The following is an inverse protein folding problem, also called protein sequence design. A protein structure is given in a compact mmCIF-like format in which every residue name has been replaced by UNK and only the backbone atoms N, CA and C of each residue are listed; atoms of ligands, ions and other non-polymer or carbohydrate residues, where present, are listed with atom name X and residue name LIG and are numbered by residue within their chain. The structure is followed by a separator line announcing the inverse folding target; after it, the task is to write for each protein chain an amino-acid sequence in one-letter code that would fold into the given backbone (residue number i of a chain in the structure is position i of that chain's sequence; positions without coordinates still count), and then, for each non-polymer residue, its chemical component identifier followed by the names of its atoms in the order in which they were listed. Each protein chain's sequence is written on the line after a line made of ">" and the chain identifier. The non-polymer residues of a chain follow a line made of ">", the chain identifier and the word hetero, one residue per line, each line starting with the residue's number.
data_IF_829725161145
#
_entry.id   IF_829725161145
#
_cell.length_a   1.000
_cell.length_b   1.000
_cell.length_c   1.000
_cell.angle_alpha   90.00
_cell.angle_beta   90.00
_cell.angle_gamma   90.00
#
_symmetry.space_group_name_H-M   'P 1'
#
loop_
_entity.id
_entity.type
_entity.pdbx_description
1 polymer ?
#
# COMPACT_ATOMS: atom_id res chain seq x y z
N UNK A 1 21.35 68.72 -4.60
CA UNK A 1 21.93 68.68 -6.23
C UNK A 1 21.85 67.56 -6.31
N UNK A 2 21.73 66.83 -7.54
CA UNK A 2 20.61 66.71 -8.26
C UNK A 2 20.07 64.96 -8.61
N UNK A 3 18.98 64.82 -9.29
CA UNK A 3 18.74 63.54 -9.96
C UNK A 3 19.42 63.20 -11.49
N UNK A 4 20.39 62.42 -11.53
CA UNK A 4 20.81 61.95 -13.10
C UNK A 4 20.19 60.17 -13.07
N UNK A 5 19.26 60.17 -13.38
CA UNK A 5 18.49 58.49 -14.49
C UNK A 5 19.23 58.50 -15.66
N UNK A 6 20.25 57.52 -15.54
CA UNK A 6 20.80 57.41 -17.50
C UNK A 6 19.64 56.00 -17.84
N UNK A 7 18.98 56.58 -18.57
CA UNK A 7 17.96 55.73 -19.54
C UNK A 7 18.88 54.80 -20.35
N UNK A 8 19.06 53.71 -20.40
CA UNK A 8 19.99 52.86 -21.21
C UNK A 8 18.57 52.55 -22.19
N UNK A 9 19.05 53.08 -23.24
CA UNK A 9 17.43 53.08 -24.75
C UNK A 9 18.60 51.64 -25.25
N UNK A 10 17.60 50.36 -24.78
CA UNK A 10 18.24 49.04 -25.15
C UNK A 10 17.01 49.07 -26.78
N UNK A 11 18.09 49.09 -27.42
CA UNK A 11 18.02 48.83 -29.04
C UNK A 11 17.19 47.33 -29.41
N UNK A 12 15.87 47.79 -30.00
CA UNK A 12 15.06 46.04 -30.10
C UNK A 12 15.97 45.72 -31.43
N UNK A 13 17.15 44.69 -31.15
CA UNK A 13 17.23 43.17 -31.61
C UNK A 13 16.32 42.78 -32.89
N UNK A 14 15.87 43.03 -34.21
CA UNK A 14 14.83 41.82 -34.66
C UNK A 14 15.36 40.86 -34.89
N UNK A 15 14.48 39.89 -34.59
CA UNK A 15 15.42 38.54 -35.40
C UNK A 15 15.37 38.89 -36.69
N UNK A 16 16.10 38.12 -37.61
CA UNK A 16 16.60 37.49 -38.68
C UNK A 16 14.78 37.36 -39.30
N UNK A 17 14.31 37.36 -40.39
CA UNK A 17 13.33 36.30 -41.22
C UNK A 17 13.63 35.12 -41.03
N UNK A 18 12.78 34.01 -40.70
CA UNK A 18 12.92 32.99 -41.16
C UNK A 18 13.41 32.58 -42.79
N UNK A 19 13.98 31.72 -43.50
CA UNK A 19 14.42 31.60 -44.85
C UNK A 19 13.00 31.13 -45.13
N UNK A 20 12.57 30.93 -46.53
CA UNK A 20 11.74 30.42 -46.87
C UNK A 20 11.37 29.14 -47.04
N UNK A 21 10.67 28.33 -46.16
CA UNK A 21 10.23 26.94 -46.96
C UNK A 21 10.42 26.52 -48.29
N UNK A 22 11.44 25.98 -48.63
CA UNK A 22 11.39 25.67 -50.31
C UNK A 22 11.03 24.26 -49.91
N UNK A 23 9.58 22.98 -50.73
CA UNK A 23 8.95 21.77 -50.56
C UNK A 23 10.09 20.71 -50.64
N UNK A 24 10.86 20.30 -49.75
CA UNK A 24 11.78 19.23 -49.94
C UNK A 24 10.70 18.26 -50.83
N UNK A 25 11.16 17.62 -51.70
CA UNK A 25 10.66 16.93 -53.02
C UNK A 25 10.63 15.51 -52.05
N UNK A 26 9.30 14.95 -51.52
CA UNK A 26 8.97 13.88 -51.20
C UNK A 26 9.09 13.02 -52.04
N UNK A 27 9.77 11.83 -51.59
CA UNK A 27 9.93 10.61 -52.19
C UNK A 27 8.72 10.07 -52.34
N UNK A 28 7.71 9.77 -53.54
CA UNK A 28 6.38 9.29 -53.82
C UNK A 28 6.42 7.91 -53.08
N UNK A 29 5.68 8.03 -51.74
CA UNK A 29 4.67 6.98 -51.34
C UNK A 29 4.16 6.69 -52.37
N UNK A 30 3.40 5.97 -53.38
CA UNK A 30 2.25 5.42 -53.83
C UNK A 30 0.83 5.15 -53.11
N UNK A 31 -0.04 6.04 -52.16
CA UNK A 31 -0.98 5.18 -52.00
C UNK A 31 -2.03 5.29 -53.14
N UNK A 32 -2.48 3.70 -53.16
CA UNK A 32 -3.11 3.62 -54.57
C UNK A 32 -4.69 4.77 -53.97
N UNK A 33 -4.82 5.06 -55.55
CA UNK A 33 -6.31 5.13 -55.38
C UNK A 33 -7.51 5.12 -55.27
N UNK A 34 -8.33 5.67 -53.92
CA UNK A 34 -9.65 4.73 -54.27
C UNK A 34 -10.61 5.25 -55.00
N UNK A 35 -10.85 4.02 -55.58
CA UNK A 35 -12.08 4.21 -56.44
C UNK A 35 -13.08 4.96 -56.48
N UNK A 36 -13.54 6.14 -57.05
CA UNK A 36 -13.73 7.34 -57.16
C UNK A 36 -15.37 7.45 -57.72
N UNK A 37 -15.53 5.89 -58.47
CA UNK A 37 -16.02 5.51 -59.36
C UNK A 37 -18.09 5.15 -58.12
N UNK A 38 -19.07 5.63 -58.02
CA UNK A 38 -20.18 4.76 -57.43
C UNK A 38 -20.37 3.67 -57.66
N UNK A 39 -20.27 2.49 -56.57
CA UNK A 39 -20.86 0.96 -56.38
C UNK A 39 -22.08 1.01 -57.66
N UNK A 40 -21.67 0.31 -58.68
CA UNK A 40 -22.57 -0.40 -59.81
C UNK A 40 -23.79 -1.24 -58.89
N UNK A 41 -24.99 -0.45 -59.38
CA UNK A 41 -26.28 -0.81 -58.31
C UNK A 41 -26.26 -2.40 -58.81
N UNK A 42 -26.01 -2.70 -60.22
CA UNK A 42 -26.69 -4.15 -60.47
C UNK A 42 -25.18 -4.54 -60.68
N UNK A 43 -23.94 -4.57 -59.91
CA UNK A 43 -23.17 -5.80 -59.52
C UNK A 43 -23.05 -6.38 -58.45
N UNK A 44 -23.75 -7.69 -58.96
CA UNK A 44 -24.30 -8.85 -58.05
C UNK A 44 -22.63 -9.06 -56.58
N UNK A 45 -23.38 -8.81 -55.82
CA UNK A 45 -22.44 -8.20 -54.28
C UNK A 45 -21.50 -9.91 -54.35
N UNK A 46 -20.22 -9.73 -54.92
CA UNK A 46 -19.26 -10.81 -54.67
C UNK A 46 -19.33 -11.10 -53.20
N UNK A 47 -19.98 -12.26 -53.17
CA UNK A 47 -20.42 -13.06 -51.88
C UNK A 47 -19.37 -13.39 -50.99
N UNK A 48 -18.49 -12.84 -50.63
CA UNK A 48 -17.19 -12.74 -49.12
C UNK A 48 -18.30 -13.14 -47.82
N UNK A 49 -18.89 -14.29 -47.78
CA UNK A 49 -19.68 -15.47 -46.84
C UNK A 49 -17.72 -15.54 -46.20
N UNK A 50 -17.42 -14.81 -45.53
CA UNK A 50 -16.71 -14.93 -44.24
C UNK A 50 -17.61 -16.09 -43.55
N UNK A 51 -17.35 -17.20 -43.34
CA UNK A 51 -18.24 -18.01 -42.58
C UNK A 51 -18.44 -17.97 -41.41
N UNK A 52 -19.60 -17.62 -41.00
CA UNK A 52 -20.01 -16.90 -39.69
C UNK A 52 -19.19 -17.73 -38.71
N UNK A 53 -18.04 -17.61 -38.18
CA UNK A 53 -17.41 -18.18 -37.13
C UNK A 53 -18.12 -18.38 -35.98
N UNK A 54 -18.85 -20.00 -36.07
CA UNK A 54 -19.73 -20.07 -34.98
C UNK A 54 -19.18 -19.30 -33.30
N UNK A 55 -20.18 -18.43 -32.42
CA UNK A 55 -19.52 -17.62 -31.27
C UNK A 55 -19.21 -18.32 -30.23
N UNK A 56 -18.71 -19.93 -30.51
CA UNK A 56 -18.86 -20.45 -29.10
C UNK A 56 -17.24 -20.86 -30.06
N UNK A 57 -16.49 -20.91 -30.79
CA UNK A 57 -15.29 -21.43 -31.85
C UNK A 57 -14.75 -19.88 -31.11
N UNK A 58 -15.00 -18.60 -31.75
CA UNK A 58 -14.21 -17.25 -30.88
C UNK A 58 -14.05 -17.55 -29.96
N UNK A 59 -14.77 -17.85 -29.32
CA UNK A 59 -14.47 -17.68 -26.98
C UNK A 59 -13.79 -18.67 -26.44
N UNK A 60 -13.56 -19.94 -27.64
CA UNK A 60 -12.50 -21.17 -27.15
C UNK A 60 -11.05 -20.93 -28.14
N UNK A 61 -11.19 -19.99 -29.08
CA UNK A 61 -10.05 -19.35 -29.41
C UNK A 61 -9.31 -18.45 -28.34
N UNK A 62 -9.91 -17.38 -28.04
CA UNK A 62 -9.61 -16.33 -27.10
C UNK A 62 -8.89 -17.19 -26.07
N UNK A 63 -9.43 -17.70 -25.26
CA UNK A 63 -9.04 -18.62 -24.45
C UNK A 63 -7.83 -19.01 -24.61
N UNK A 64 -7.99 -20.06 -26.05
CA UNK A 64 -6.71 -20.60 -26.32
C UNK A 64 -5.30 -19.87 -26.51
N UNK A 65 -5.68 -18.75 -27.10
CA UNK A 65 -4.74 -17.79 -27.60
C UNK A 65 -3.78 -17.10 -26.11
N UNK A 66 -4.80 -16.79 -24.84
CA UNK A 66 -4.49 -16.09 -23.85
C UNK A 66 -4.21 -17.64 -23.31
N UNK A 67 -3.96 -18.71 -22.87
CA UNK A 67 -3.23 -19.32 -21.85
C UNK A 67 -1.98 -19.71 -22.95
N UNK A 68 -1.78 -19.91 -24.22
CA UNK A 68 -0.68 -20.45 -24.89
C UNK A 68 0.42 -18.56 -24.46
N UNK A 69 0.16 -17.74 -24.62
CA UNK A 69 0.46 -16.58 -24.39
C UNK A 69 1.35 -16.45 -22.61
N UNK A 70 0.17 -16.62 -22.12
CA UNK A 70 1.05 -17.23 -20.46
C UNK A 70 1.68 -18.33 -20.30
N UNK A 71 2.20 -19.39 -21.05
CA UNK A 71 3.06 -20.53 -21.39
C UNK A 71 3.83 -20.13 -22.24
N UNK A 72 3.99 -18.61 -22.48
CA UNK A 72 5.18 -18.12 -23.12
C UNK A 72 5.93 -17.79 -22.74
N UNK A 73 5.13 -16.70 -21.60
CA UNK A 73 5.52 -15.88 -20.28
C UNK A 73 6.23 -16.94 -18.90
N UNK A 74 5.93 -17.63 -18.92
CA UNK A 74 6.33 -18.70 -18.26
C UNK A 74 7.72 -19.38 -18.67
N UNK A 75 7.39 -19.73 -19.46
CA UNK A 75 8.75 -20.17 -20.17
C UNK A 75 9.85 -19.01 -20.54
N UNK A 76 9.52 -17.39 -20.56
CA UNK A 76 10.60 -16.64 -20.37
C UNK A 76 11.11 -16.40 -19.36
N UNK A 77 10.27 -16.67 -18.23
CA UNK A 77 10.99 -16.22 -16.56
C UNK A 77 11.43 -17.63 -16.30
N UNK A 78 11.33 -18.69 -16.63
CA UNK A 78 12.30 -19.91 -15.89
C UNK A 78 13.44 -20.03 -17.43
N UNK A 79 13.41 -19.89 -18.39
CA UNK A 79 14.79 -20.49 -19.75
C UNK A 79 15.19 -18.70 -19.78
N UNK A 80 15.07 -17.65 -19.90
CA UNK A 80 16.21 -16.45 -20.01
C UNK A 80 16.50 -15.62 -18.59
N UNK A 81 18.15 -15.75 -18.78
CA UNK A 81 18.97 -15.36 -17.66
C UNK A 81 18.54 -13.84 -17.66
N UNK A 82 18.25 -12.85 -18.45
CA UNK A 82 17.71 -11.81 -17.93
C UNK A 82 16.57 -10.79 -17.96
N UNK A 83 15.66 -11.84 -18.02
CA UNK A 83 14.38 -11.43 -17.66
C UNK A 83 14.27 -12.02 -16.23
N UNK A 84 14.96 -13.08 -15.65
CA UNK A 84 14.45 -13.60 -14.54
C UNK A 84 16.24 -12.56 -13.42
N UNK A 85 16.85 -12.28 -13.87
CA UNK A 85 17.68 -10.99 -13.12
C UNK A 85 16.98 -9.54 -13.17
N UNK A 86 16.57 -9.36 -13.99
CA UNK A 86 15.60 -8.33 -13.98
C UNK A 86 14.37 -8.16 -13.00
N UNK A 87 13.82 -9.45 -13.05
CA UNK A 87 12.60 -9.90 -12.09
C UNK A 87 13.42 -9.56 -10.50
N UNK A 88 14.25 -10.05 -10.47
CA UNK A 88 14.95 -10.32 -9.25
C UNK A 88 15.01 -8.85 -8.30
N UNK A 89 15.75 -7.74 -9.53
CA UNK A 89 16.11 -6.12 -9.31
C UNK A 89 14.80 -5.33 -9.15
N UNK A 90 13.62 -6.08 -9.86
CA UNK A 90 12.57 -5.25 -9.87
C UNK A 90 12.30 -5.19 -8.15
N UNK A 91 12.00 -6.51 -8.08
CA UNK A 91 11.20 -7.23 -6.55
C UNK A 91 12.27 -6.35 -5.50
N UNK A 92 13.67 -6.48 -5.60
CA UNK A 92 14.44 -5.57 -4.84
C UNK A 92 14.32 -4.46 -4.48
N UNK A 93 14.28 -3.24 -5.57
CA UNK A 93 14.20 -1.94 -6.05
C UNK A 93 12.91 -1.18 -5.28
N UNK A 94 11.46 -2.42 -5.72
CA UNK A 94 10.56 -1.77 -5.27
C UNK A 94 10.47 -1.91 -3.88
N UNK A 95 11.07 -3.23 -3.07
CA UNK A 95 11.21 -3.58 -1.86
C UNK A 95 11.83 -2.40 -0.85
N UNK A 96 13.20 -1.98 -1.45
CA UNK A 96 13.64 -1.07 -0.85
C UNK A 96 13.37 0.51 -0.67
N UNK A 97 11.94 0.95 -2.14
CA UNK A 97 11.59 1.94 -2.05
C UNK A 97 10.10 2.03 -0.93
N UNK A 98 9.56 0.87 -0.41
CA UNK A 98 8.53 0.78 0.41
C UNK A 98 9.46 1.03 1.66
N UNK A 99 10.71 0.26 2.01
CA UNK A 99 11.32 0.18 3.10
C UNK A 99 11.67 1.61 3.49
N UNK A 100 12.19 2.49 2.57
CA UNK A 100 12.55 4.19 2.77
C UNK A 100 11.44 4.72 2.73
N UNK A 101 9.98 4.32 2.56
CA UNK A 101 9.29 5.26 3.34
C UNK A 101 8.58 5.76 1.53
N UNK A 102 8.71 5.61 0.50
CA UNK A 102 8.48 5.61 -1.27
C UNK A 102 7.52 4.80 -1.33
N UNK A 103 6.90 5.51 -2.46
CA UNK A 103 5.75 4.13 -3.22
C UNK A 103 6.24 3.98 -4.92
N UNK A 104 5.18 2.76 -4.97
CA UNK A 104 5.32 2.44 -6.51
C UNK A 104 4.75 2.80 -6.96
N UNK A 105 5.03 4.09 -8.03
CA UNK A 105 3.95 4.76 -8.79
C UNK A 105 4.28 4.04 -10.30
N UNK A 106 2.09 3.72 -10.65
CA UNK A 106 2.35 2.86 -11.56
C UNK A 106 1.27 3.66 -13.01
N UNK A 107 2.01 3.81 -13.95
CA UNK A 107 1.60 4.57 -14.70
C UNK A 107 1.47 3.69 -16.43
N UNK A 108 0.50 4.57 -17.24
CA UNK A 108 0.03 3.26 -18.40
C UNK A 108 -1.16 4.41 -18.74
N UNK A 109 -1.74 4.01 -20.14
CA UNK A 109 -2.82 4.75 -21.19
C UNK A 109 -3.39 3.57 -21.36
N UNK A 110 -4.52 3.78 -21.89
CA UNK A 110 -6.09 2.98 -22.19
C UNK A 110 -6.34 1.74 -21.47
N UNK A 111 -6.35 0.34 -22.18
CA UNK A 111 -6.01 -1.10 -21.52
C UNK A 111 -5.00 -1.51 -20.42
N UNK A 112 -3.61 -0.33 -20.63
CA UNK A 112 -2.36 -0.65 -20.03
C UNK A 112 -2.63 -0.18 -18.74
N UNK A 113 -3.38 1.18 -18.30
CA UNK A 113 -3.78 2.02 -17.83
C UNK A 113 -4.71 1.01 -16.78
N UNK A 114 -5.56 0.43 -17.41
CA UNK A 114 -6.42 -0.13 -16.71
C UNK A 114 -5.91 -1.31 -15.78
N UNK A 115 -5.71 -2.05 -16.46
CA UNK A 115 -4.12 -3.02 -16.58
C UNK A 115 -3.74 -2.48 -14.80
N UNK A 116 -2.73 -1.13 -15.18
CA UNK A 116 -2.27 -0.15 -13.80
C UNK A 116 -3.35 -0.31 -12.63
N UNK A 117 -3.88 0.37 -13.02
CA UNK A 117 -5.12 0.49 -11.51
C UNK A 117 -5.65 -0.96 -11.06
N UNK A 118 -5.54 -1.34 -11.37
CA UNK A 118 -5.90 -2.89 -11.21
C UNK A 118 -4.81 -3.62 -10.24
N UNK A 119 -3.55 -3.19 -10.69
CA UNK A 119 -2.20 -3.91 -10.01
C UNK A 119 -1.96 -2.79 -8.49
N UNK A 120 -2.25 -1.37 -8.76
CA UNK A 120 -2.62 -0.55 -7.35
C UNK A 120 -3.13 -1.06 -6.42
N UNK A 121 -4.26 -1.21 -7.01
CA UNK A 121 -5.50 -2.27 -5.81
C UNK A 121 -4.49 -3.93 -5.63
N UNK A 122 -4.40 -4.36 -6.11
CA UNK A 122 -3.74 -5.32 -5.41
C UNK A 122 -2.11 -5.26 -4.76
N UNK A 123 -1.52 -3.99 -5.07
CA UNK A 123 -0.27 -3.84 -4.70
C UNK A 123 -0.75 -3.31 -2.83
N UNK A 124 -1.25 -2.44 -2.98
CA UNK A 124 -2.17 -2.08 -1.93
C UNK A 124 -2.67 -2.63 -0.99
N UNK A 125 -3.41 -4.09 -1.18
CA UNK A 125 -3.84 -5.06 -1.00
C UNK A 125 -2.85 -6.25 -0.01
N UNK A 126 -2.09 -5.60 -0.45
CA UNK A 126 -0.43 -6.89 -0.22
C UNK A 126 0.38 -5.32 0.68
N UNK A 127 0.03 -4.56 1.48
CA UNK A 127 1.12 -3.53 1.61
C UNK A 127 1.78 -2.77 1.13
N UNK A 128 2.46 -2.86 0.23
CA UNK A 128 2.64 -2.28 -1.30
C UNK A 128 2.12 -0.94 -1.61
N UNK A 129 2.66 0.37 -0.93
CA UNK A 129 1.81 1.38 -0.89
C UNK A 129 2.41 1.29 -2.23
N UNK A 130 1.06 1.96 -3.50
CA UNK A 130 1.05 2.53 -4.59
C UNK A 130 -0.01 3.47 -4.65
N UNK A 131 0.46 4.37 -5.80
CA UNK A 131 -0.91 4.97 -6.87
C UNK A 131 -0.91 5.03 -8.34
N UNK A 132 -1.65 4.86 -8.73
CA UNK A 132 -1.92 4.95 -10.20
C UNK A 132 -2.10 6.84 -10.47
N UNK A 133 -0.76 6.87 -11.79
CA UNK A 133 -0.80 8.11 -12.66
C UNK A 133 -0.71 7.87 -13.81
N UNK A 134 -2.53 9.00 -14.38
CA UNK A 134 -1.95 8.73 -15.59
C UNK A 134 -1.31 9.77 -16.08
N UNK A 135 -0.07 8.96 -17.27
CA UNK A 135 1.03 10.36 -17.65
C UNK A 135 0.06 12.01 -18.45
N UNK A 136 -1.21 11.65 -18.87
CA UNK A 136 -1.16 13.13 -19.77
C UNK A 136 -1.76 14.46 -18.10
N UNK A 137 -2.36 13.41 -17.15
CA UNK A 137 -2.78 13.99 -15.84
C UNK A 137 -1.33 14.55 -15.38
N UNK A 138 -0.55 13.86 -14.94
CA UNK A 138 1.02 14.32 -14.83
C UNK A 138 1.56 15.07 -15.58
N UNK A 139 1.50 15.70 -17.06
CA UNK A 139 1.66 16.43 -17.59
C UNK A 139 1.23 17.84 -17.27
N UNK A 140 0.01 18.01 -16.92
CA UNK A 140 -0.95 18.95 -16.13
C UNK A 140 -0.96 18.79 -14.63
N UNK A 141 0.12 18.52 -13.93
CA UNK A 141 0.07 18.63 -12.70
C UNK A 141 0.49 17.71 -11.75
N UNK A 142 0.19 16.51 -11.87
CA UNK A 142 0.15 15.13 -11.03
C UNK A 142 1.43 14.61 -11.12
N UNK A 143 2.47 15.09 -11.42
CA UNK A 143 3.56 15.36 -11.72
C UNK A 143 4.14 15.36 -10.13
N UNK A 144 3.52 16.11 -9.43
CA UNK A 144 4.01 16.99 -8.34
C UNK A 144 3.12 15.63 -7.11
N UNK A 145 2.76 14.47 -7.52
CA UNK A 145 2.50 13.05 -6.84
C UNK A 145 4.04 12.13 -6.57
N UNK A 146 4.89 12.14 -7.70
CA UNK A 146 5.88 12.04 -7.63
C UNK A 146 7.14 12.63 -6.88
N UNK A 147 7.97 11.81 -5.98
CA UNK A 147 8.96 11.63 -4.88
C UNK A 147 10.50 11.04 -5.33
N UNK A 148 11.06 11.80 -4.81
CA UNK A 148 12.94 11.03 -5.35
C UNK A 148 13.05 9.84 -4.90
N UNK A 149 12.24 9.44 -3.72
CA UNK A 149 12.39 7.51 -2.94
C UNK A 149 11.68 6.64 -3.83
N UNK A 150 10.53 7.72 -4.69
CA UNK A 150 9.57 6.34 -5.37
C UNK A 150 10.48 5.37 -6.28
N UNK A 151 9.53 4.46 -6.95
CA UNK A 151 9.74 3.85 -8.01
C UNK A 151 8.73 4.25 -9.19
N UNK A 152 8.90 4.41 -10.46
CA UNK A 152 8.03 3.64 -11.52
C UNK A 152 8.10 2.93 -12.20
N UNK A 153 6.43 2.28 -12.27
CA UNK A 153 6.33 1.17 -13.34
C UNK A 153 5.39 1.68 -14.31
N UNK A 154 6.27 1.79 -15.54
CA UNK A 154 5.25 1.64 -16.71
C UNK A 154 4.93 0.53 -17.09
N UNK A 155 3.68 0.65 -18.07
CA UNK A 155 2.78 -0.42 -18.55
C UNK A 155 2.63 -0.09 -19.57
N UNK A 156 3.64 -0.58 -20.94
CA UNK A 156 2.99 -0.17 -22.29
C UNK A 156 3.82 -1.34 -22.95
N UNK A 157 2.45 -1.59 -23.90
CA UNK A 157 2.95 -2.95 -24.91
C UNK A 157 4.22 -2.69 -25.52
N UNK A 158 4.25 -1.78 -27.00
CA UNK A 158 4.37 -1.23 -27.97
C UNK A 158 6.06 -0.67 -27.40
N UNK A 159 6.19 -0.37 -26.29
CA UNK A 159 7.39 0.44 -25.59
C UNK A 159 7.21 2.15 -26.39
N UNK A 160 6.22 2.21 -26.87
CA UNK A 160 6.46 3.63 -27.81
C UNK A 160 4.91 4.78 -27.73
N UNK A 161 4.53 4.38 -26.56
CA UNK A 161 3.79 5.29 -25.88
C UNK A 161 4.06 6.47 -25.81
N UNK A 162 3.47 7.77 -26.82
CA UNK A 162 3.68 8.99 -27.01
C UNK A 162 3.08 9.96 -25.55
N UNK A 163 2.60 9.11 -25.09
CA UNK A 163 2.32 9.88 -23.28
C UNK A 163 3.33 9.64 -22.43
N UNK A 164 4.04 8.40 -22.27
CA UNK A 164 4.97 8.00 -21.71
C UNK A 164 6.16 8.78 -22.21
N UNK A 165 6.42 8.84 -23.42
CA UNK A 165 7.94 9.44 -23.88
C UNK A 165 7.82 10.96 -23.75
N UNK A 166 6.82 11.30 -23.99
CA UNK A 166 6.85 12.63 -23.58
C UNK A 166 6.62 12.85 -21.90
N UNK A 167 5.99 12.15 -20.77
CA UNK A 167 6.52 12.38 -19.26
C UNK A 167 7.85 12.00 -19.01
N UNK A 168 8.85 11.23 -19.96
CA UNK A 168 10.14 11.11 -19.74
C UNK A 168 10.72 11.95 -19.22
N UNK A 169 11.29 13.18 -20.33
CA UNK A 169 12.26 14.19 -19.54
C UNK A 169 11.59 15.14 -18.73
N UNK A 170 10.32 14.99 -17.86
CA UNK A 170 10.09 15.67 -16.77
C UNK A 170 10.41 14.58 -15.45
N UNK A 171 10.82 13.96 -15.69
CA UNK A 171 10.94 13.17 -14.79
C UNK A 171 12.51 12.94 -14.10
N UNK A 172 12.78 12.81 -12.73
CA UNK A 172 14.13 12.92 -12.20
C UNK A 172 15.04 11.72 -12.37
N UNK A 173 16.07 12.54 -13.47
CA UNK A 173 16.71 11.13 -13.32
C UNK A 173 17.52 9.77 -13.04
N UNK A 174 17.71 10.32 -11.21
CA UNK A 174 17.64 9.63 -10.76
C UNK A 174 16.63 8.76 -10.06
N UNK A 175 15.71 8.57 -10.39
CA UNK A 175 14.25 8.01 -10.04
C UNK A 175 14.35 6.76 -10.57
N UNK A 176 14.27 5.53 -9.97
CA UNK A 176 14.24 3.88 -11.03
C UNK A 176 13.05 3.95 -11.60
N UNK A 177 13.34 3.51 -13.06
CA UNK A 177 12.14 3.09 -13.73
C UNK A 177 11.71 1.37 -14.02
N UNK A 178 10.93 1.14 -13.71
CA UNK A 178 10.47 -0.51 -14.09
C UNK A 178 9.42 -0.38 -15.54
N UNK A 179 9.63 -1.10 -16.24
CA UNK A 179 8.75 -1.28 -17.41
C UNK A 179 8.21 -2.77 -18.28
N UNK A 180 6.90 -2.48 -17.65
CA UNK A 180 6.17 -4.00 -18.43
C UNK A 180 6.25 -3.71 -20.24
N UNK A 181 7.07 -4.21 -21.07
CA UNK A 181 6.36 -4.25 -22.12
C UNK A 181 6.83 -5.75 -23.09
N UNK A 182 6.10 -5.43 -24.04
CA UNK A 182 6.56 -6.42 -25.23
C UNK A 182 7.64 -6.93 -25.58
N UNK A 183 9.14 -5.96 -25.70
CA UNK A 183 10.44 -5.90 -25.62
C UNK A 183 10.99 -6.89 -24.70
N UNK A 184 11.92 -7.84 -25.64
CA UNK A 184 13.17 -8.67 -24.61
C UNK A 184 14.29 -8.00 -24.03
N UNK A 185 14.21 -6.53 -24.95
CA UNK A 185 15.80 -5.96 -24.88
C UNK A 185 15.46 -4.64 -24.41
N UNK A 186 16.07 -3.80 -23.53
CA UNK A 186 15.86 -2.89 -23.22
C UNK A 186 16.64 -1.73 -24.72
N UNK A 187 17.26 -2.28 -25.28
CA UNK A 187 17.71 -1.30 -26.70
C UNK A 187 17.17 -1.26 -27.60
N UNK A 188 15.93 -2.30 -27.72
CA UNK A 188 14.49 -2.50 -28.71
C UNK A 188 13.40 -1.40 -28.28
N UNK A 189 13.48 -0.71 -26.90
CA UNK A 189 12.38 -0.22 -26.56
C UNK A 189 12.45 0.56 -26.31
N UNK A 190 11.65 2.11 -27.04
CA UNK A 190 12.06 3.27 -27.35
C UNK A 190 12.33 3.99 -25.71
N UNK A 191 10.78 3.90 -24.49
CA UNK A 191 10.95 4.23 -23.51
C UNK A 191 12.41 3.71 -22.86
N UNK A 192 13.16 3.14 -23.04
CA UNK A 192 14.11 3.07 -22.02
C UNK A 192 15.81 3.46 -22.96
N UNK A 193 15.67 2.99 -24.14
CA UNK A 193 16.95 3.61 -24.62
C UNK A 193 17.13 4.86 -25.38
N UNK A 194 16.14 5.45 -25.28
CA UNK A 194 16.24 7.14 -25.43
C UNK A 194 16.05 7.61 -24.20
N UNK A 195 16.35 7.21 -23.02
CA UNK A 195 15.70 8.03 -21.47
C UNK A 195 17.29 8.54 -20.89
N UNK A 196 17.31 10.00 -20.58
CA UNK A 196 18.07 10.08 -19.50
C UNK A 196 17.66 9.21 -17.95
N UNK A 197 17.14 8.54 -17.96
CA UNK A 197 17.06 8.07 -16.75
C UNK A 197 18.40 6.53 -16.39
N UNK A 198 18.60 6.40 -15.24
CA UNK A 198 20.45 6.41 -14.92
C UNK A 198 19.58 4.67 -14.59
N UNK A 199 18.92 4.00 -14.46
CA UNK A 199 18.72 3.19 -13.51
C UNK A 199 16.66 2.42 -14.40
N UNK A 200 17.04 1.79 -15.17
CA UNK A 200 15.72 1.20 -15.72
C UNK A 200 16.04 -0.52 -15.47
N UNK A 201 14.69 -0.81 -15.43
CA UNK A 201 14.52 -2.27 -15.14
C UNK A 201 13.53 -3.02 -16.50
N UNK A 202 13.86 -3.77 -17.45
CA UNK A 202 13.05 -4.30 -18.46
C UNK A 202 12.19 -5.29 -17.83
N UNK A 203 11.08 -5.55 -17.90
CA UNK A 203 9.75 -6.57 -17.68
C UNK A 203 9.76 -7.04 -18.51
N UNK A 204 10.17 -8.21 -19.32
CA UNK A 204 9.51 -8.89 -21.12
C UNK A 204 8.41 -9.58 -20.84
N UNK A 205 6.87 -9.02 -21.36
CA UNK A 205 5.71 -9.16 -21.30
C UNK A 205 5.34 -9.52 -22.73
N UNK A 206 5.95 -10.07 -23.68
CA UNK A 206 5.69 -10.42 -25.42
C UNK A 206 4.59 -11.10 -25.64
N UNK A 207 3.53 -10.79 -26.40
CA UNK A 207 2.61 -12.28 -26.71
C UNK A 207 3.03 -13.41 -27.60
N UNK A 208 2.39 -14.68 -27.26
CA UNK A 208 3.12 -15.24 -28.64
C UNK A 208 2.85 -15.21 -29.99
N UNK A 209 1.82 -14.76 -30.67
CA UNK A 209 1.49 -14.17 -31.56
C UNK A 209 0.30 -12.66 -31.43
N UNK A 210 0.26 -12.40 -32.68
CA UNK A 210 -0.15 -10.64 -32.64
C UNK A 210 -1.65 -10.47 -32.71
N UNK A 211 -2.67 -10.25 -31.89
CA UNK A 211 -3.86 -9.67 -31.45
C UNK A 211 -4.14 -9.62 -32.95
N UNK A 212 -3.51 -8.99 -33.96
CA UNK A 212 -3.95 -8.44 -35.10
C UNK A 212 -4.50 -9.97 -36.07
N UNK A 213 -3.46 -10.66 -35.34
CA UNK A 213 -3.04 -12.42 -36.32
C UNK A 213 -4.08 -13.18 -36.02
N UNK A 214 -4.06 -13.43 -34.75
CA UNK A 214 -5.18 -13.95 -33.90
C UNK A 214 -6.85 -13.80 -34.32
N UNK A 215 -6.63 -12.57 -34.22
CA UNK A 215 -8.44 -12.03 -34.52
C UNK A 215 -8.56 -11.42 -34.96
N UNK A 216 -7.92 -11.19 -36.21
CA UNK A 216 -8.10 -9.89 -37.56
C UNK A 216 -8.14 -8.74 -36.66
N UNK A 217 -8.13 -8.37 -35.20
CA UNK A 217 -8.02 -6.72 -34.79
C UNK A 217 -7.05 -6.64 -33.91
N UNK A 218 -6.85 -4.85 -34.23
CA UNK A 218 -5.61 -4.96 -33.08
C UNK A 218 -6.10 -4.30 -31.26
N UNK A 219 -6.68 -5.12 -31.02
CA UNK A 219 -8.03 -4.71 -29.64
C UNK A 219 -6.80 -5.67 -28.66
N UNK A 220 -6.75 -5.09 -27.92
CA UNK A 220 -5.55 -5.63 -26.49
C UNK A 220 -6.39 -5.89 -25.60
N UNK A 221 -6.09 -7.63 -25.54
CA UNK A 221 -6.95 -8.74 -24.87
C UNK A 221 -5.73 -9.71 -24.31
N UNK A 222 -5.32 -10.62 -24.90
CA UNK A 222 -3.83 -11.48 -24.71
C UNK A 222 -2.90 -10.95 -24.22
N UNK A 223 -2.40 -9.31 -24.95
CA UNK A 223 -1.57 -8.38 -24.33
C UNK A 223 -1.77 -7.73 -23.06
N UNK A 224 -3.01 -7.55 -22.34
CA UNK A 224 -3.67 -7.43 -21.21
C UNK A 224 -3.03 -8.01 -20.27
N UNK A 225 -3.51 -9.45 -20.37
CA UNK A 225 -3.82 -10.51 -19.55
C UNK A 225 -2.17 -11.07 -19.59
N UNK A 226 -1.38 -11.22 -20.55
CA UNK A 226 -0.02 -11.58 -20.17
C UNK A 226 0.63 -10.11 -19.16
N UNK A 227 0.19 -9.28 -19.23
CA UNK A 227 0.80 -7.92 -18.81
C UNK A 227 0.06 -7.68 -16.88
N UNK A 228 -1.28 -8.23 -16.90
CA UNK A 228 -1.44 -8.13 -15.49
C UNK A 228 -1.00 -9.03 -14.84
N UNK A 229 -0.72 -10.92 -15.71
CA UNK A 229 -0.14 -12.34 -15.05
C UNK A 229 0.79 -11.64 -14.15
N UNK A 230 2.09 -11.01 -14.69
CA UNK A 230 3.00 -10.84 -15.10
C UNK A 230 3.34 -9.39 -13.63
N UNK A 231 2.19 -8.64 -13.50
CA UNK A 231 2.16 -7.72 -12.31
C UNK A 231 1.99 -8.35 -11.04
N UNK A 232 1.20 -9.37 -11.49
CA UNK A 232 0.46 -10.17 -10.38
C UNK A 232 1.47 -11.32 -9.57
N UNK A 233 2.58 -11.72 -10.26
CA UNK A 233 3.47 -12.64 -9.61
C UNK A 233 4.48 -11.18 -9.28
N UNK A 234 4.77 -10.67 -10.41
CA UNK A 234 5.72 -9.42 -9.04
C UNK A 234 5.32 -8.78 -7.69
N UNK A 235 3.56 -8.36 -7.65
CA UNK A 235 3.12 -8.02 -6.40
C UNK A 235 3.06 -8.77 -5.51
N UNK A 236 2.90 -10.48 -5.89
CA UNK A 236 3.67 -11.76 -4.43
C UNK A 236 5.13 -11.69 -4.31
N UNK A 237 5.75 -11.62 -5.23
CA UNK A 237 7.10 -11.65 -5.11
C UNK A 237 7.50 -10.44 -4.17
N UNK A 238 7.17 -9.14 -4.28
CA UNK A 238 7.40 -8.31 -3.75
C UNK A 238 6.73 -8.50 -2.44
N UNK A 239 5.75 -8.93 -2.27
CA UNK A 239 5.05 -9.25 -0.78
C UNK A 239 5.74 -9.92 0.27
N UNK A 240 6.07 -11.25 -0.61
CA UNK A 240 7.08 -11.95 0.34
C UNK A 240 8.67 -12.00 0.49
N UNK A 241 8.78 -11.06 -0.15
CA UNK A 241 10.41 -10.03 0.27
C UNK A 241 10.40 -9.25 0.89
N UNK A 242 8.95 -8.05 1.49
CA UNK A 242 8.92 -7.31 2.74
C UNK A 242 8.36 -8.06 3.51
N UNK A 243 7.55 -9.06 3.60
CA UNK A 243 7.22 -9.89 4.77
C UNK A 243 7.71 -10.98 5.34
N UNK A 244 8.27 -10.62 5.98
CA UNK A 244 9.47 -11.84 6.33
C UNK A 244 9.18 -12.28 7.89
N UNK A 245 8.92 -11.49 8.68
CA UNK A 245 8.77 -11.39 9.91
C UNK A 245 7.49 -12.44 10.24
N UNK A 246 8.22 -13.57 10.74
CA UNK A 246 7.20 -14.51 11.73
C UNK A 246 5.89 -14.10 12.28
N UNK A 247 4.28 -14.52 11.96
CA UNK A 247 3.30 -14.15 12.46
C UNK A 247 2.73 -12.64 11.75
N UNK A 248 3.64 -12.32 10.85
CA UNK A 248 3.75 -11.19 10.23
C UNK A 248 3.54 -11.53 8.60
N UNK A 249 3.60 -12.28 7.99
CA UNK A 249 4.25 -12.69 6.07
C UNK A 249 2.77 -12.12 5.61
N UNK A 250 2.71 -12.72 4.08
CA UNK A 250 2.07 -11.72 3.16
C UNK A 250 0.08 -11.90 3.70
N UNK A 251 0.22 -13.35 4.28
CA UNK A 251 -1.04 -13.15 4.17
C UNK A 251 -2.02 -13.02 5.76
N UNK A 252 -0.99 -12.56 6.93
CA UNK A 252 -1.37 -11.96 7.85
C UNK A 252 -1.56 -10.34 7.51
N UNK A 253 -0.32 -9.89 6.60
CA UNK A 253 -0.98 -8.53 6.39
C UNK A 253 -2.00 -8.24 4.92
N UNK A 254 -1.93 -9.39 4.32
CA UNK A 254 -3.66 -8.83 3.46
C UNK A 254 -4.83 -9.45 4.98
N UNK A 255 -4.81 -10.24 5.79
CA UNK A 255 -5.63 -9.91 6.46
C UNK A 255 -6.17 -8.61 6.71
N UNK A 256 -4.83 -7.54 7.43
CA UNK A 256 -4.77 -6.34 8.09
C UNK A 256 -5.37 -5.30 7.36
N UNK A 257 -5.68 -5.22 6.17
CA UNK A 257 -5.96 -4.41 5.39
C UNK A 257 -7.16 -4.72 4.42
N UNK A 258 -7.85 -5.82 4.99
CA UNK A 258 -9.25 -5.48 4.73
C UNK A 258 -10.22 -6.28 5.59
N UNK A 259 -10.98 -5.21 6.77
CA UNK A 259 -10.98 -5.52 7.83
C UNK A 259 -12.81 -5.47 7.79
N UNK A 260 -13.40 -5.28 6.47
CA UNK A 260 -14.75 -5.53 5.59
C UNK A 260 -15.03 -6.38 4.79
N UNK A 261 -14.20 -7.56 4.63
CA UNK A 261 -14.54 -8.07 3.05
C UNK A 261 -14.48 -9.47 3.72
N UNK A 262 -15.09 -10.30 3.06
CA UNK A 262 -15.25 -11.90 3.10
C UNK A 262 -13.93 -12.45 2.89
N UNK A 263 -13.03 -12.19 2.26
CA UNK A 263 -11.53 -12.43 2.04
C UNK A 263 -10.97 -12.68 3.12
N UNK A 264 -11.26 -11.54 3.62
CA UNK A 264 -10.73 -11.02 5.47
C UNK A 264 -11.26 -12.59 6.43
N UNK A 265 -12.15 -12.58 6.42
CA UNK A 265 -13.08 -13.41 7.43
C UNK A 265 -12.86 -15.30 6.92
N UNK A 266 -12.73 -15.51 5.29
CA UNK A 266 -12.01 -16.85 5.05
C UNK A 266 -10.24 -17.22 6.25
N UNK A 267 -9.76 -16.42 5.86
CA UNK A 267 -8.79 -16.43 6.98
C UNK A 267 -8.69 -16.21 8.29
N UNK A 268 -10.32 -15.80 8.69
CA UNK A 268 -10.02 -15.80 10.10
C UNK A 268 -10.45 -17.17 10.53
N UNK A 269 -10.94 -17.73 9.41
CA UNK A 269 -11.35 -19.58 9.87
C UNK A 269 -10.33 -20.16 9.98
N UNK A 270 -9.37 -20.30 9.25
CA UNK A 270 -7.99 -20.93 8.87
C UNK A 270 -7.13 -21.31 9.94
N UNK A 271 -7.24 -20.42 10.99
CA UNK A 271 -6.12 -20.41 11.92
C UNK A 271 -6.53 -20.51 13.55
N UNK A 272 -6.96 -21.83 13.61
CA UNK A 272 -7.10 -22.30 15.37
C UNK A 272 -6.73 -23.67 15.38
N UNK A 273 -5.65 -23.83 16.67
CA UNK A 273 -4.82 -24.74 16.67
C UNK A 273 -5.77 -25.65 17.57
N UNK A 274 -6.16 -26.74 17.47
CA UNK A 274 -6.49 -28.15 18.65
C UNK A 274 -7.48 -27.88 19.19
N UNK A 275 -7.99 -29.17 19.19
CA UNK A 275 -9.43 -29.47 19.75
C UNK A 275 -9.92 -29.38 20.98
N UNK A 276 -11.30 -28.59 21.19
CA UNK A 276 -11.88 -28.60 22.24
C UNK A 276 -13.07 -29.55 22.62
N UNK A 277 -12.97 -30.83 23.28
CA UNK A 277 -13.66 -32.09 23.29
C UNK A 277 -15.17 -31.27 23.18
N UNK A 278 -15.85 -32.11 22.21
CA UNK A 278 -17.58 -32.45 22.22
C UNK A 278 -17.85 -33.26 23.30
N UNK A 279 -18.90 -32.63 24.20
CA UNK A 279 -19.78 -33.61 25.07
C UNK A 279 -20.71 -33.79 23.92
N UNK A 280 -21.21 -35.34 23.34
CA UNK A 280 -22.19 -35.77 22.48
C UNK A 280 -23.80 -35.39 23.26
N UNK A 281 -24.90 -35.51 22.99
CA UNK A 281 -26.00 -36.02 23.06
C UNK A 281 -27.28 -35.81 22.20
N UNK A 282 -27.24 -36.67 21.31
CA UNK A 282 -28.06 -37.60 20.60
C UNK A 282 -29.31 -36.36 20.46
N UNK A 283 -30.34 -36.88 19.39
CA UNK A 283 -31.50 -37.55 18.98
C UNK A 283 -33.04 -37.26 19.32
N UNK A 284 -34.44 -36.82 19.10
CA UNK A 284 -34.36 -36.98 17.11
C UNK A 284 -35.53 -36.85 16.92
N UNK A 285 -35.43 -36.34 15.63
CA UNK A 285 -36.65 -36.02 14.13
C UNK A 285 -37.86 -36.26 14.97
N UNK A 286 -38.87 -35.52 14.76
CA UNK A 286 -39.93 -35.99 14.38
C UNK A 286 -40.98 -34.95 13.79
N UNK A 287 -41.84 -35.27 12.59
CA UNK A 287 -42.22 -33.94 11.59
C UNK A 287 -43.51 -33.14 11.99
N UNK A 288 -43.34 -32.04 11.77
CA UNK A 288 -44.48 -31.15 10.92
C UNK A 288 -46.13 -31.63 11.09
N UNK A 289 -46.69 -30.38 11.48
CA UNK A 289 -48.09 -30.09 10.98
C UNK A 289 -49.52 -30.32 11.15
N UNK A 290 -49.92 -29.35 12.12
CA UNK A 290 -51.05 -28.88 12.37
C UNK A 290 -51.38 -27.45 13.23
N UNK A 291 -52.02 -26.58 12.03
CA UNK A 291 -52.59 -26.06 11.40
C UNK A 291 -54.11 -25.32 12.46
N UNK A 292 -54.66 -23.89 12.67
CA UNK A 292 -55.61 -23.37 13.13
C UNK A 292 -55.57 -24.25 14.60
N UNK A 293 -56.47 -23.21 15.34
CA UNK A 293 -56.67 -21.75 15.54
C UNK A 293 -57.33 -21.46 17.16
N UNK A 294 -57.70 -20.28 17.71
CA UNK A 294 -57.77 -19.05 17.46
C UNK A 294 -57.76 -17.71 18.35
N UNK A 295 -57.89 -16.43 18.39
CA UNK A 295 -58.66 -15.77 18.79
C UNK A 295 -58.27 -16.07 20.62
N UNK A 296 -57.56 -14.76 20.98
CA UNK A 296 -58.06 -13.47 21.57
C UNK A 296 -57.72 -12.37 22.06
N UNK A 297 -58.04 -10.97 22.12
CA UNK A 297 -57.29 -10.02 22.55
C UNK A 297 -58.01 -9.61 24.01
N UNK A 298 -56.57 -9.64 25.05
CA UNK A 298 -57.20 -8.79 26.00
C UNK A 298 -56.16 -8.33 26.58
N UNK A 299 -55.90 -7.03 27.04
CA UNK A 299 -54.76 -6.04 28.27
C UNK A 299 -53.97 -6.77 29.05
N UNK A 300 -52.54 -5.55 28.80
CA UNK A 300 -51.59 -5.65 29.70
C UNK A 300 -51.46 -5.91 31.74
N UNK A 301 -51.57 -7.25 32.47
CA UNK A 301 -51.41 -7.12 33.75
C UNK A 301 -49.78 -6.93 33.97
N UNK A 302 -49.77 -5.95 34.90
CA UNK A 302 -48.29 -5.88 35.69
C UNK A 302 -48.11 -7.10 36.40
N UNK A 303 -47.41 -7.95 36.41
CA UNK A 303 -46.31 -8.71 37.47
C UNK A 303 -45.20 -8.04 37.87
N UNK A 304 -45.30 -7.10 39.20
CA UNK A 304 -43.58 -7.18 39.61
C UNK A 304 -43.22 -8.51 39.86
N UNK A 305 -41.70 -8.75 39.89
CA UNK A 305 -40.89 -9.54 40.12
C UNK A 305 -40.14 -9.05 40.31
N UNK A 306 -39.02 -8.62 41.40
CA UNK A 306 -38.39 -8.57 41.89
C UNK A 306 -36.97 -8.56 41.17
N UNK A 307 -36.10 -7.51 41.99
CA UNK A 307 -34.87 -7.23 42.14
C UNK A 307 -34.32 -7.96 41.90
N UNK A 308 -32.87 -8.53 41.24
CA UNK A 308 -31.64 -9.42 41.54
C UNK A 308 -31.17 -8.36 42.70
N UNK A 309 -30.54 -9.08 43.70
CA UNK A 309 -29.34 -8.58 44.59
C UNK A 309 -28.55 -7.47 43.72
N UNK A 310 -27.84 -6.50 44.92
CA UNK A 310 -26.31 -6.12 43.94
C UNK A 310 -25.70 -6.98 44.02
N UNK A 311 -25.35 -6.78 42.76
CA UNK A 311 -23.79 -7.92 42.95
C UNK A 311 -22.44 -7.24 42.62
N UNK A 312 -21.60 -7.88 43.20
CA UNK A 312 -20.92 -7.12 43.52
C UNK A 312 -20.07 -6.46 42.47
N UNK A 313 -18.86 -5.00 43.44
CA UNK A 313 -18.55 -4.03 42.31
C UNK A 313 -16.89 -4.90 41.20
N UNK A 314 -17.46 -5.19 40.60
CA UNK A 314 -16.83 -5.47 39.51
C UNK A 314 -15.44 -4.59 39.13
N UNK A 315 -14.30 -5.03 39.96
CA UNK A 315 -13.62 -4.35 39.88
C UNK A 315 -12.92 -4.25 38.26
N UNK A 316 -12.61 -2.87 37.98
CA UNK A 316 -12.36 -2.53 36.45
C UNK A 316 -10.62 -3.27 36.01
N UNK A 317 -10.96 -4.20 34.84
CA UNK A 317 -9.05 -4.56 34.67
C UNK A 317 -8.45 -3.41 33.96
N UNK A 318 -7.07 -3.70 34.62
CA UNK A 318 -5.72 -2.23 33.46
C UNK A 318 -5.74 -2.66 32.13
N UNK A 319 -6.16 -3.70 31.76
CA UNK A 319 -6.03 -4.39 30.32
C UNK A 319 -7.42 -3.27 29.96
N UNK A 320 -8.40 -2.87 30.26
CA UNK A 320 -9.84 -1.80 29.72
C UNK A 320 -9.12 -0.57 29.07
N UNK A 321 -8.01 0.00 29.92
CA UNK A 321 -7.43 1.30 29.21
C UNK A 321 -6.08 1.15 28.64
N UNK A 322 -5.44 -0.45 28.09
CA UNK A 322 -4.07 -0.32 27.53
C UNK A 322 -4.40 -0.28 25.85
N UNK A 323 -3.58 0.70 25.72
CA UNK A 323 -3.75 0.71 24.06
C UNK A 323 -2.46 -0.44 23.45
N UNK A 324 -3.31 -1.86 23.01
CA UNK A 324 -2.58 -3.21 22.62
C UNK A 324 -1.23 -2.54 22.25
N UNK A 325 -0.55 -3.53 21.99
CA UNK A 325 1.38 -3.67 21.93
C UNK A 325 0.86 -4.02 20.05
N UNK A 326 0.28 -4.59 19.81
CA UNK A 326 0.04 -4.74 17.79
C UNK A 326 -0.46 -4.03 17.46
N UNK A 327 -0.79 -2.53 18.02
CA UNK A 327 -1.54 -1.75 17.11
C UNK A 327 -1.06 -0.64 16.49
N UNK A 328 0.43 -0.41 18.26
CA UNK A 328 1.52 0.78 18.05
C UNK A 328 2.31 0.61 16.70
N UNK A 329 2.69 1.35 15.83
CA UNK A 329 3.25 1.84 14.92
C UNK A 329 4.57 1.83 15.78
N UNK A 330 6.00 0.74 15.08
CA UNK A 330 7.31 1.38 15.09
C UNK A 330 8.21 1.90 14.12
N UNK A 331 9.14 2.60 14.16
CA UNK A 331 9.81 3.39 13.16
C UNK A 331 10.50 2.35 13.05
N UNK A 332 10.84 1.95 11.96
CA UNK A 332 12.13 0.72 11.17
C UNK A 332 13.54 0.85 12.05
N UNK A 333 13.36 -0.29 12.23
CA UNK A 333 14.53 -0.42 13.29
C UNK A 333 16.02 -1.01 12.28
N UNK A 334 15.85 -0.67 10.68
CA UNK A 334 16.80 -2.05 9.94
C UNK A 334 17.42 -0.42 9.28
N UNK A 335 16.80 1.00 8.68
CA UNK A 335 17.12 1.26 7.56
C UNK A 335 17.85 2.85 7.94
N UNK A 336 17.92 2.75 9.10
CA UNK A 336 17.85 4.31 9.20
C UNK A 336 18.68 4.28 11.08
N UNK A 337 19.63 4.51 11.23
CA UNK A 337 20.59 4.79 12.53
C UNK A 337 19.65 5.50 13.83
N UNK A 338 19.09 5.05 14.68
CA UNK A 338 18.23 5.68 15.95
C UNK A 338 18.67 7.20 15.75
N UNK A 339 19.80 8.17 15.98
CA UNK A 339 20.39 9.19 15.50
C UNK A 339 20.20 10.19 14.44
N UNK A 340 19.58 9.39 13.12
CA UNK A 340 18.95 9.79 12.22
C UNK A 340 17.42 9.78 11.68
N UNK A 341 16.82 9.21 12.64
CA UNK A 341 15.64 9.08 12.86
C UNK A 341 14.92 10.62 13.34
N UNK A 342 14.14 10.93 12.48
CA UNK A 342 13.52 13.03 12.93
C UNK A 342 12.17 12.83 13.51
N UNK A 343 11.49 14.38 14.19
CA UNK A 343 10.60 14.47 14.64
C UNK A 343 9.39 14.16 13.82
N UNK A 344 9.65 14.92 12.84
CA UNK A 344 9.10 13.84 11.40
C UNK A 344 8.35 13.02 11.30
N UNK A 345 9.53 11.92 11.56
CA UNK A 345 8.98 10.36 11.03
C UNK A 345 8.26 10.10 12.19
N UNK A 346 8.78 10.14 13.27
CA UNK A 346 7.26 10.01 14.43
C UNK A 346 6.25 10.26 14.71
N UNK A 347 6.19 11.67 14.70
CA UNK A 347 4.92 12.50 14.48
C UNK A 347 3.89 11.77 12.77
N UNK A 348 4.51 11.37 12.22
CA UNK A 348 4.31 11.05 10.64
C UNK A 348 3.68 9.43 11.23
N UNK A 349 4.34 8.69 12.13
CA UNK A 349 3.76 6.95 12.36
C UNK A 349 2.62 7.28 12.99
N UNK A 350 2.61 8.62 14.24
CA UNK A 350 1.42 8.59 15.32
C UNK A 350 0.32 8.93 14.12
N UNK A 351 0.41 9.70 13.24
CA UNK A 351 -1.00 10.10 12.79
C UNK A 351 -1.34 8.98 10.88
N UNK A 352 -0.40 7.99 10.89
CA UNK A 352 -0.62 6.73 9.86
C UNK A 352 -1.40 5.65 10.76
N UNK A 353 -1.58 5.74 12.14
CA UNK A 353 -1.82 4.76 13.15
C UNK A 353 -2.87 5.35 14.29
N UNK A 354 -3.86 6.10 13.51
CA UNK A 354 -4.61 6.76 14.86
C UNK A 354 -5.31 5.95 15.74
N UNK A 355 -5.40 4.30 15.24
CA UNK A 355 -5.84 3.37 16.34
C UNK A 355 -4.89 3.04 17.40
N UNK A 356 -3.58 3.32 17.28
CA UNK A 356 -2.53 2.97 18.13
C UNK A 356 -2.74 4.30 19.05
N UNK A 357 -3.70 5.55 19.06
CA UNK A 357 -4.19 6.80 20.28
C UNK A 357 -2.65 7.22 20.39
N UNK A 358 -2.03 7.27 19.29
CA UNK A 358 -0.97 8.24 19.43
C UNK A 358 0.31 7.63 20.03
N UNK A 359 0.17 6.54 20.23
CA UNK A 359 2.15 6.07 21.15
C UNK A 359 2.48 5.31 19.83
N UNK A 360 3.76 5.53 19.96
CA UNK A 360 4.80 5.08 18.69
C UNK A 360 5.88 4.29 18.99
N UNK A 361 6.41 2.93 18.77
CA UNK A 361 7.98 2.92 19.26
C UNK A 361 8.60 3.31 18.26
N UNK A 362 9.71 4.15 19.00
CA UNK A 362 11.16 4.41 18.02
C UNK A 362 11.96 2.97 17.95
N UNK A 363 11.98 2.18 18.85
CA UNK A 363 12.51 0.77 18.85
C UNK A 363 11.85 -0.06 19.66
N UNK A 364 11.99 -1.45 19.37
CA UNK A 364 11.52 -2.08 20.50
C UNK A 364 12.03 -2.01 21.55
N UNK A 365 12.90 -1.17 22.51
CA UNK A 365 12.83 -0.59 23.34
C UNK A 365 13.04 0.61 23.93
N UNK A 366 12.56 1.66 23.13
CA UNK A 366 12.16 3.02 22.75
C UNK A 366 10.58 3.66 22.70
N UNK A 367 9.59 3.81 23.95
CA UNK A 367 8.56 4.40 23.42
C UNK A 367 8.35 5.69 23.63
N UNK A 368 7.65 6.16 22.34
CA UNK A 368 6.70 7.24 22.93
C UNK A 368 5.63 7.50 22.91
N UNK A 369 5.53 8.06 24.31
CA UNK A 369 4.02 8.28 24.75
C UNK A 369 2.88 9.36 24.24
N UNK A 370 1.70 9.35 23.87
CA UNK A 370 1.05 10.49 23.42
C UNK A 370 1.61 11.77 24.03
N UNK A 371 1.84 12.11 25.26
CA UNK A 371 1.92 13.02 25.43
C UNK A 371 3.57 13.72 25.06
N UNK A 372 4.59 12.44 24.83
CA UNK A 372 6.04 13.34 24.57
C UNK A 372 5.41 13.77 22.68
N UNK A 373 4.75 12.71 22.38
CA UNK A 373 4.25 13.14 20.61
C UNK A 373 3.30 14.63 20.66
N UNK A 374 2.29 14.79 21.27
CA UNK A 374 1.93 16.10 21.79
C UNK A 374 2.62 17.16 21.81
N UNK A 375 4.22 16.77 22.65
CA UNK A 375 4.63 18.22 22.79
C UNK A 375 5.26 18.11 21.70
N UNK A 376 5.76 17.31 21.03
CA UNK A 376 7.32 17.06 19.70
C UNK A 376 5.92 17.86 18.49
N UNK A 377 5.11 17.77 18.57
CA UNK A 377 4.20 18.25 17.35
C UNK A 377 4.22 19.88 17.72
N UNK A 378 4.63 20.29 18.85
CA UNK A 378 4.64 21.71 19.17
C UNK A 378 6.19 22.74 18.81
N UNK A 379 7.22 21.38 18.30
CA UNK A 379 8.32 22.12 17.61
C UNK A 379 8.60 22.88 16.90
N UNK A 380 8.97 24.17 16.75
CA UNK A 380 8.92 24.54 15.61
C UNK A 380 9.50 23.96 14.20
N UNK A 381 10.76 23.28 14.54
CA UNK A 381 11.24 22.72 13.47
C UNK A 381 10.67 20.90 13.61
N UNK A 382 10.68 20.06 12.79
CA UNK A 382 10.17 18.90 12.69
C UNK A 382 11.23 18.31 11.91
N UNK A 383 12.35 18.98 11.80
CA UNK A 383 13.39 18.49 10.87
C UNK A 383 14.18 17.73 11.76
N UNK A 384 14.22 17.94 13.13
CA UNK A 384 15.39 18.14 13.88
C UNK A 384 15.75 16.16 14.02
N UNK A 385 16.56 15.50 14.59
CA UNK A 385 17.03 14.61 14.59
C UNK A 385 16.67 14.06 16.38
N UNK A 386 15.78 13.30 16.69
CA UNK A 386 15.44 12.88 17.80
C UNK A 386 16.40 12.35 18.96
N UNK A 387 17.51 12.05 18.93
CA UNK A 387 18.17 12.10 19.56
C UNK A 387 18.71 13.87 20.20
N UNK A 388 18.83 14.74 19.39
CA UNK A 388 19.03 16.05 19.72
C UNK A 388 18.11 16.85 20.98
N UNK A 389 16.63 16.13 20.89
CA UNK A 389 15.94 16.58 21.65
C UNK A 389 15.90 15.68 23.11
N UNK A 390 16.97 14.79 22.98
CA UNK A 390 16.27 13.74 24.14
C UNK A 390 16.71 13.99 25.51
N UNK A 391 17.24 14.98 25.30
CA UNK A 391 17.59 15.58 27.12
C UNK A 391 17.04 14.89 28.60
N UNK A 392 15.71 15.30 28.61
CA UNK A 392 14.92 15.09 29.56
C UNK A 392 13.36 14.16 29.49
N UNK A 393 13.86 12.51 29.55
CA UNK A 393 12.51 11.90 29.05
C UNK A 393 13.42 10.31 29.40
N UNK A 394 14.10 9.70 29.93
CA UNK A 394 13.93 8.70 30.69
C UNK A 394 13.33 7.40 30.91
N UNK A 395 11.57 7.63 30.97
CA UNK A 395 10.88 7.16 31.16
C UNK A 395 10.50 6.34 29.79
N UNK A 396 10.96 6.50 28.83
CA UNK A 396 10.40 6.71 27.56
C UNK A 396 11.04 4.92 26.91
N UNK A 397 12.16 4.49 28.03
CA UNK A 397 13.31 3.18 27.79
C UNK A 397 12.93 2.05 28.31
N UNK A 398 12.31 0.74 27.75
CA UNK A 398 12.16 -0.12 28.43
C UNK A 398 12.46 -0.99 29.57
N UNK A 399 13.82 -0.71 30.55
CA UNK A 399 14.32 -0.70 31.07
C UNK A 399 13.92 0.36 32.29
N UNK A 400 12.94 1.10 31.79
CA UNK A 400 12.30 1.92 32.97
C UNK A 400 10.82 1.69 33.07
N UNK A 401 10.04 0.96 32.27
CA UNK A 401 8.70 0.76 32.27
C UNK A 401 8.18 0.02 33.14
N UNK A 402 7.16 -0.03 34.05
CA UNK A 402 6.30 -0.92 35.07
C UNK A 402 5.39 -1.40 34.38
N UNK A 403 6.01 -3.09 34.52
CA UNK A 403 5.57 -4.24 34.23
C UNK A 403 4.48 -4.91 34.81
N UNK A 404 3.07 -4.98 34.64
CA UNK A 404 1.87 -5.54 35.34
C UNK A 404 1.31 -6.77 34.72
N UNK A 405 0.65 -7.86 35.19
CA UNK A 405 -0.33 -8.57 34.56
C UNK A 405 -1.09 -8.05 34.04
N UNK A 406 -1.79 -8.69 32.59
CA UNK A 406 -3.19 -7.78 32.11
C UNK A 406 -4.36 -8.27 33.23
N UNK A 407 -4.22 -8.96 33.89
CA UNK A 407 -5.02 -9.63 34.71
C UNK A 407 -5.10 -8.44 35.96
N UNK A 408 -4.27 -7.86 36.00
CA UNK A 408 -4.22 -6.86 37.54
C UNK A 408 -5.57 -5.66 37.08
N UNK A 409 -5.78 -5.31 38.56
CA UNK A 409 -6.98 -4.04 38.62
C UNK A 409 -6.08 -2.90 38.44
N UNK A 410 -7.05 -2.05 38.33
CA UNK A 410 -6.50 -0.39 38.46
C UNK A 410 -5.93 0.16 40.03
N UNK A 411 -6.68 -0.99 41.03
CA UNK A 411 -6.66 -0.27 42.79
C UNK A 411 -4.96 -1.41 42.35
N UNK A 412 -4.78 -2.64 42.27
CA UNK A 412 -3.33 -3.28 42.56
C UNK A 412 -2.08 -2.56 41.77
N UNK A 413 -2.70 -2.18 40.26
CA UNK A 413 -1.53 -1.50 39.89
C UNK A 413 -1.53 -0.20 40.57
N UNK A 414 -2.50 0.29 40.97
CA UNK A 414 -2.30 1.83 42.35
C UNK A 414 -1.43 1.62 43.06
N UNK A 415 -1.46 0.50 43.97
CA UNK A 415 -1.27 0.15 45.22
C UNK A 415 1.03 -0.22 44.75
N UNK A 416 1.15 -0.47 43.41
CA UNK A 416 1.98 -1.24 42.73
C UNK A 416 2.86 0.41 42.83
N UNK A 417 2.21 1.25 42.05
CA UNK A 417 2.72 3.02 41.89
C UNK A 417 3.15 3.78 43.13
N UNK A 418 2.48 3.53 44.01
CA UNK A 418 2.25 4.73 45.07
C UNK A 418 3.56 4.03 46.09
N UNK A 419 3.86 2.34 46.31
CA UNK A 419 5.46 1.64 46.37
C UNK A 419 6.11 2.21 45.92
N UNK A 420 6.33 2.27 45.11
CA UNK A 420 7.49 2.98 44.17
C UNK A 420 7.58 4.39 44.76
N UNK A 421 6.93 5.20 44.89
CA UNK A 421 6.54 6.75 45.19
C UNK A 421 6.77 6.58 46.67
N UNK A 422 7.08 5.72 47.43
CA UNK A 422 7.24 5.39 49.22
C UNK A 422 8.88 5.04 48.97
N UNK A 423 9.76 4.08 48.28
CA UNK A 423 10.66 3.81 47.82
C UNK A 423 11.72 4.88 47.54
N UNK A 424 10.93 5.33 47.19
CA UNK A 424 12.02 6.84 46.48
C UNK A 424 12.14 8.15 47.13
N UNK A 425 11.60 8.35 48.18
CA UNK A 425 10.89 9.44 49.13
C UNK A 425 12.45 9.44 49.79
N UNK A 426 13.27 7.95 49.81
CA UNK A 426 14.55 8.41 51.02
C UNK A 426 15.91 9.54 50.36
N UNK A 427 14.94 10.35 49.59
CA UNK A 427 15.58 11.35 49.60
C UNK A 427 14.73 12.52 49.37
N UNK A 428 15.76 14.01 49.24
CA UNK A 428 15.09 15.03 49.44
C UNK A 428 14.54 15.60 47.70
N UNK A 429 12.65 15.51 47.77
CA UNK A 429 12.30 15.69 46.48
C UNK A 429 12.41 17.11 45.81
N UNK A 430 13.21 17.60 45.10
CA UNK A 430 13.44 18.56 44.25
C UNK A 430 11.74 18.75 43.04
N UNK A 431 11.60 19.98 43.10
CA UNK A 431 10.53 20.23 42.16
C UNK A 431 10.29 19.62 40.65
N UNK A 432 11.80 19.47 39.88
CA UNK A 432 11.58 18.76 39.19
C UNK A 432 11.68 17.10 39.01
N UNK A 433 11.76 16.20 40.63
CA UNK A 433 11.94 15.05 40.80
C UNK A 433 9.91 15.16 40.74
N UNK A 434 9.18 15.66 41.60
CA UNK A 434 7.85 15.63 41.94
C UNK A 434 7.29 15.79 40.65
N UNK A 435 7.53 16.34 39.21
CA UNK A 435 6.91 15.90 38.07
C UNK A 435 7.52 14.75 37.39
N UNK A 436 8.13 14.25 37.62
CA UNK A 436 8.52 12.64 37.10
C UNK A 436 7.80 11.63 37.58
N UNK A 437 7.03 11.74 38.63
CA UNK A 437 6.84 10.54 39.23
C UNK A 437 5.14 10.36 38.78
N UNK A 438 4.42 10.71 37.88
CA UNK A 438 3.22 11.28 37.23
C UNK A 438 3.52 10.37 35.81
N UNK A 439 4.81 10.76 35.19
CA UNK A 439 4.80 9.89 33.97
C UNK A 439 5.28 8.88 33.40
N UNK A 440 5.17 7.79 33.84
CA UNK A 440 5.54 6.65 34.12
C UNK A 440 4.80 6.03 33.01
N UNK A 441 5.06 4.98 32.03
CA UNK A 441 5.03 3.74 31.28
C UNK A 441 4.32 2.74 31.98
N UNK A 442 3.46 2.25 31.75
CA UNK A 442 2.98 0.76 32.56
C UNK A 442 2.71 -0.20 31.06
N UNK A 443 3.36 -1.57 31.15
CA UNK A 443 3.66 -2.13 30.39
C UNK A 443 2.93 -3.47 31.03
N UNK A 444 1.86 -3.92 30.05
CA UNK A 444 0.72 -4.67 30.33
C UNK A 444 1.51 -6.19 29.91
N UNK A 445 1.70 -6.97 30.46
CA UNK A 445 2.26 -8.43 30.40
C UNK A 445 1.08 -9.17 30.33
N UNK A 446 1.29 -10.28 29.32
CA UNK A 446 -0.12 -11.67 29.11
C UNK A 446 1.00 -12.39 30.32
N UNK A 447 -0.80 -13.12 30.95
CA UNK A 447 -0.30 -13.89 31.71
C UNK A 447 0.51 -15.14 31.83
N UNK A 448 0.65 -15.38 30.83
CA UNK A 448 1.61 -16.54 30.49
C UNK A 448 2.84 -16.64 29.81
N UNK A 449 3.73 -15.39 29.81
CA UNK A 449 4.77 -14.99 29.24
C UNK A 449 5.22 -13.30 30.12
N UNK A 450 6.15 -13.51 30.91
CA UNK A 450 7.14 -12.54 31.65
C UNK A 450 7.43 -11.33 30.08
N UNK A 451 8.00 -12.22 29.07
CA UNK A 451 8.29 -11.09 27.85
C UNK A 451 7.46 -10.61 26.81
N UNK A 452 6.07 -11.39 26.89
CA UNK A 452 4.96 -11.02 25.89
C UNK A 452 3.92 -9.90 26.25
N UNK A 453 4.73 -8.72 25.71
CA UNK A 453 3.50 -7.56 25.87
C UNK A 453 2.52 -7.55 25.18
N UNK A 454 1.47 -7.26 26.11
CA UNK A 454 -0.63 -7.19 25.53
C UNK A 454 -0.46 -5.69 24.97
N UNK A 455 0.42 -4.56 25.90
CA UNK A 455 -0.02 -3.29 25.65
C UNK A 455 0.39 -2.12 26.30
N UNK A 456 0.44 -0.74 26.48
CA UNK A 456 0.73 0.55 27.25
C UNK A 456 -0.66 1.00 27.83
N UNK A 457 0.13 1.82 28.85
CA UNK A 457 -1.13 2.81 29.35
C UNK A 457 -0.31 4.07 30.42
N UNK A 458 -0.71 5.07 29.84
CA UNK A 458 -0.27 6.29 30.54
C UNK A 458 -0.44 6.44 32.06
N UNK A 459 0.53 5.99 33.19
CA UNK A 459 -0.13 6.41 34.29
C UNK A 459 -1.08 7.02 34.76
N UNK A 460 -1.02 8.33 34.54
CA UNK A 460 -2.61 9.34 34.29
C UNK A 460 -3.53 9.06 33.75
N UNK A 461 -3.26 7.99 32.78
CA UNK A 461 -5.18 7.75 32.35
C UNK A 461 -5.58 6.45 33.18
N UNK A 462 -4.84 6.34 34.26
CA UNK A 462 -5.42 5.39 35.07
C UNK A 462 -6.20 6.19 36.14
N UNK A 463 -7.23 5.54 36.47
CA UNK A 463 -7.96 6.65 37.51
C UNK A 463 -7.28 6.64 38.65
N UNK A 464 -8.32 7.60 39.61
CA UNK A 464 -7.81 7.81 41.16
C UNK A 464 -8.70 6.81 41.81
#
# INVERSE_FOLDING_TARGET
>A
MTFAVLARKRRRQLSPPSPPIAPKRASQMIVPPLPMTPPDPDADPIANINPSIPPMDTVVHVIATEKAALANLERIYTTDTLSRENMERAVERVARTINIGGKLVICGVGKSGKIGEKLVATMNSFGIQSCFLHPTEALHGDLGMIRLNDTLLFITFSGKTSELLVLLPHLPPTLPVIAITSHMQPSSCALLSDSDIRDTILLPAPVHEREEVSFGLPAPTTSTTVALALGDALALAIARKLHTVPGRGPAEVFKGFHPGGAIGAAFASSSSPSPSVTPSLSSVSSTATSLSSATSNAGPTQANCLNPLPQSSHQKLISSLATPYSSIPIISYHTVPYSEIRIADALAAAVRCPEAAFWVLVTPSHLLTPRVLRRLAKTRDPGVKFGDFESESHDLFRKNWIHVPKSSTIADVRQILNGIDSTSRGREPTEKSARHTRNRVVALMNDKSEDDLFGFVEEREIPQ
#
